data_IF_771930475974
#
_entry.id   IF_771930475974
#
_cell.length_a   1.000
_cell.length_b   1.000
_cell.length_c   1.000
_cell.angle_alpha   90.00
_cell.angle_beta   90.00
_cell.angle_gamma   90.00
#
_symmetry.space_group_name_H-M   'P 1'
#
loop_
_entity.id
_entity.type
_entity.pdbx_description
1 polymer ?
#
# COMPACT_ATOMS: atom_id res chain seq x y z
N UNK A 1 65.28 33.60 12.39
CA UNK A 1 64.43 33.00 13.12
C UNK A 1 63.13 32.61 13.40
N UNK A 2 62.30 31.25 13.64
CA UNK A 2 61.27 31.28 14.00
C UNK A 2 60.10 31.54 13.05
N UNK A 3 59.83 30.38 12.50
CA UNK A 3 58.40 30.09 11.89
C UNK A 3 57.49 29.48 12.98
N UNK A 4 56.06 29.55 13.31
CA UNK A 4 55.59 29.34 14.32
C UNK A 4 54.13 28.81 13.37
N UNK A 5 53.99 27.47 13.64
CA UNK A 5 53.23 26.83 12.79
C UNK A 5 51.93 26.69 14.00
N UNK A 6 50.63 27.15 13.73
CA UNK A 6 49.74 27.03 14.69
C UNK A 6 48.70 25.37 14.14
N UNK A 7 48.60 24.33 14.55
CA UNK A 7 48.12 23.31 14.03
C UNK A 7 46.36 23.42 15.05
N UNK A 8 45.31 24.17 14.73
CA UNK A 8 44.07 23.93 15.22
C UNK A 8 43.16 22.72 15.12
N UNK A 9 43.22 21.68 15.90
CA UNK A 9 42.25 20.82 15.89
C UNK A 9 40.68 20.94 16.30
N UNK A 10 40.03 21.10 15.40
CA UNK A 10 38.60 21.45 15.66
C UNK A 10 37.88 19.92 16.06
N UNK A 11 36.76 19.99 17.27
CA UNK A 11 36.54 18.69 17.79
C UNK A 11 35.06 19.28 17.00
N UNK A 12 34.50 18.35 16.02
CA UNK A 12 33.44 17.95 15.72
C UNK A 12 32.37 16.98 16.49
N UNK A 13 31.45 18.01 17.47
CA UNK A 13 30.62 17.33 18.16
C UNK A 13 29.41 16.58 17.26
N UNK A 14 29.41 15.27 16.89
CA UNK A 14 28.15 14.58 16.31
C UNK A 14 27.04 14.68 16.58
N UNK A 15 26.44 15.35 16.50
CA UNK A 15 24.65 15.24 17.31
C UNK A 15 23.81 14.05 16.62
N UNK A 16 23.60 12.90 17.68
CA UNK A 16 22.80 12.15 17.21
C UNK A 16 21.22 12.59 16.79
N UNK A 17 21.34 12.33 15.21
CA UNK A 17 20.18 12.77 14.42
C UNK A 17 19.18 11.91 15.11
N UNK A 18 17.98 12.20 15.44
CA UNK A 18 17.14 11.62 16.14
C UNK A 18 16.17 11.35 14.77
N UNK A 19 16.02 10.33 14.12
CA UNK A 19 14.72 10.07 13.26
C UNK A 19 13.48 10.38 13.81
N UNK A 20 13.10 11.08 13.83
CA UNK A 20 11.53 11.36 13.59
C UNK A 20 10.95 10.60 13.03
N UNK A 21 10.53 9.32 13.28
CA UNK A 21 9.54 8.40 12.87
C UNK A 21 7.99 9.12 12.17
N UNK A 22 7.90 9.74 11.30
CA UNK A 22 6.65 10.45 10.44
C UNK A 22 5.71 9.10 10.75
N UNK A 23 4.74 9.08 11.45
CA UNK A 23 3.72 8.32 12.03
C UNK A 23 3.18 8.10 10.50
N UNK A 24 2.52 6.71 9.83
CA UNK A 24 2.50 6.41 8.67
C UNK A 24 0.87 6.80 8.45
N UNK A 25 0.76 7.28 7.22
CA UNK A 25 -0.64 8.03 6.85
C UNK A 25 -1.55 6.40 6.93
N UNK A 26 -2.95 7.25 7.25
CA UNK A 26 -3.92 6.14 7.14
C UNK A 26 -4.18 4.87 6.62
N UNK A 27 -3.93 4.88 5.20
CA UNK A 27 -4.37 3.90 4.03
C UNK A 27 -2.84 2.79 4.67
N UNK A 28 -1.76 3.32 5.17
CA UNK A 28 -0.95 2.36 5.66
C UNK A 28 -1.55 1.28 6.87
N UNK A 29 -2.05 2.08 7.88
CA UNK A 29 -2.51 1.48 8.57
C UNK A 29 -3.96 0.85 8.76
N UNK A 30 -4.59 0.81 7.09
CA UNK A 30 -5.69 -0.33 6.92
C UNK A 30 -4.86 -1.02 6.34
N UNK A 31 -3.65 -1.02 5.28
CA UNK A 31 -2.83 -2.35 4.96
C UNK A 31 -2.37 -3.18 5.96
N UNK A 32 -1.95 -2.73 7.32
CA UNK A 32 -1.59 -3.56 8.39
C UNK A 32 -2.88 -4.07 9.49
N UNK A 33 -3.68 -3.74 9.38
CA UNK A 33 -4.85 -3.95 10.33
C UNK A 33 -4.95 -5.01 9.04
N UNK A 34 -5.48 -5.12 8.02
CA UNK A 34 -6.20 -5.85 7.28
C UNK A 34 -4.41 -7.47 6.75
N UNK A 35 -3.87 -7.22 7.07
CA UNK A 35 -2.59 -8.26 6.91
C UNK A 35 -3.18 -8.84 8.26
N UNK A 36 -3.12 -8.17 9.21
CA UNK A 36 -3.00 -8.86 10.32
C UNK A 36 -4.29 -9.71 10.91
N UNK A 37 -5.35 -9.02 10.33
CA UNK A 37 -6.83 -9.81 10.43
C UNK A 37 -7.03 -11.05 9.24
N UNK A 38 -6.27 -11.17 8.34
CA UNK A 38 -5.96 -11.93 7.37
C UNK A 38 -4.76 -12.92 7.19
N UNK A 39 -4.30 -13.47 7.64
CA UNK A 39 -3.16 -14.31 7.72
C UNK A 39 -2.96 -14.83 6.30
N UNK A 40 -3.84 -15.55 5.54
CA UNK A 40 -3.70 -15.66 4.34
C UNK A 40 -3.48 -15.22 3.30
N UNK A 41 -3.68 -13.32 3.46
CA UNK A 41 -2.94 -12.80 2.71
C UNK A 41 -1.22 -12.38 2.34
N UNK A 42 -0.58 -12.78 1.62
CA UNK A 42 0.65 -12.48 1.17
C UNK A 42 1.14 -10.53 0.78
N UNK A 43 -0.03 -10.66 -0.09
CA UNK A 43 0.43 -9.20 -0.75
C UNK A 43 -1.02 -8.46 -0.71
N UNK A 44 -0.95 -6.82 -0.08
CA UNK A 44 -1.74 -6.00 -0.08
C UNK A 44 -1.38 -4.95 -0.41
N UNK A 45 -1.99 -4.13 -1.80
CA UNK A 45 -1.66 -2.87 -1.89
C UNK A 45 -2.70 -2.10 -2.49
N UNK A 46 -2.56 -0.88 -1.75
CA UNK A 46 -4.12 0.24 -2.12
C UNK A 46 -3.07 1.06 -3.37
N UNK A 47 -3.85 1.10 -4.67
CA UNK A 47 -3.48 1.53 -5.94
C UNK A 47 -4.91 3.13 -6.11
N UNK A 48 -4.09 4.29 -5.98
CA UNK A 48 -5.36 5.13 -6.04
C UNK A 48 -4.86 6.38 -6.66
N UNK A 49 -5.39 7.26 -7.21
CA UNK A 49 -4.99 8.88 -8.24
C UNK A 49 -5.31 9.85 -6.53
N UNK A 50 -3.93 10.30 -5.82
CA UNK A 50 -3.66 10.86 -4.89
C UNK A 50 -5.14 12.49 -5.50
N UNK A 51 -5.58 13.38 -4.65
CA UNK A 51 -6.12 14.70 -4.72
C UNK A 51 -4.96 15.26 -5.46
N UNK A 52 -5.18 16.17 -6.58
CA UNK A 52 -4.29 16.90 -7.86
C UNK A 52 -3.77 16.37 -8.48
N UNK A 53 -3.32 14.65 -8.14
CA UNK A 53 -2.17 13.89 -9.00
C UNK A 53 -2.87 13.17 -10.07
N UNK A 54 -2.56 13.23 -11.24
CA UNK A 54 -3.17 12.62 -12.71
C UNK A 54 -2.48 10.88 -12.90
N UNK A 55 -1.89 10.45 -11.83
CA UNK A 55 -1.13 9.56 -11.55
C UNK A 55 -2.13 8.32 -10.96
N UNK A 56 -2.51 7.14 -11.30
CA UNK A 56 -2.71 6.21 -9.87
C UNK A 56 -1.95 5.79 -9.18
N UNK A 57 -1.12 5.49 -8.10
CA UNK A 57 0.05 5.52 -7.54
C UNK A 57 -0.40 3.70 -6.51
N UNK A 58 0.62 3.28 -6.07
CA UNK A 58 0.50 2.78 -5.36
C UNK A 58 0.70 3.91 -3.76
N UNK A 59 0.07 3.86 -3.07
CA UNK A 59 -0.17 4.95 -1.47
C UNK A 59 0.48 4.15 -0.15
N UNK A 60 0.03 2.44 -0.36
CA UNK A 60 0.28 1.97 1.41
C UNK A 60 0.23 0.68 0.38
N UNK A 61 1.46 -0.38 1.01
CA UNK A 61 1.24 -1.80 0.63
C UNK A 61 2.66 -2.49 1.81
N UNK A 62 2.21 -3.44 1.98
CA UNK A 62 3.40 -4.51 2.66
C UNK A 62 4.60 -5.07 1.73
N UNK A 63 4.38 -4.66 0.48
CA UNK A 63 5.80 -5.09 -0.48
C UNK A 63 6.48 -3.55 -0.50
N UNK A 64 6.00 -2.43 -0.19
CA UNK A 64 6.69 -1.57 -0.72
C UNK A 64 6.06 -0.35 -1.92
N UNK A 65 7.00 -0.38 -2.75
CA UNK A 65 6.69 0.45 -4.17
C UNK A 65 6.00 1.77 -4.05
N UNK A 66 5.98 2.18 -2.63
CA UNK A 66 5.33 3.60 -2.56
C UNK A 66 5.84 4.34 -3.98
N UNK A 67 4.32 5.05 -4.59
CA UNK A 67 4.97 5.98 -5.39
C UNK A 67 4.56 5.19 -7.17
N UNK A 68 4.89 3.66 -7.44
CA UNK A 68 4.76 3.67 -8.38
C UNK A 68 3.45 3.62 -9.02
N UNK A 69 3.57 3.75 -10.57
CA UNK A 69 2.29 4.00 -11.18
C UNK A 69 1.53 2.22 -11.18
N UNK A 70 0.30 2.29 -11.13
CA UNK A 70 -0.50 1.64 -11.79
C UNK A 70 -0.01 1.00 -13.24
N UNK A 71 -0.46 0.01 -13.30
CA UNK A 71 -0.08 -0.56 -15.14
C UNK A 71 -0.68 -1.17 -15.30
N UNK A 72 -1.60 -1.13 -16.85
CA UNK A 72 -2.48 -1.10 -17.77
C UNK A 72 -3.46 -2.22 -17.24
N UNK A 73 -3.33 -3.32 -15.86
CA UNK A 73 -4.13 -4.29 -15.66
C UNK A 73 -4.65 -3.47 -14.54
N UNK A 74 -4.23 -3.06 -13.61
CA UNK A 74 -4.60 -2.29 -12.47
C UNK A 74 -5.86 -1.36 -12.84
N UNK A 75 -5.69 -0.52 -13.95
CA UNK A 75 -6.25 0.34 -14.81
C UNK A 75 -7.47 0.18 -15.74
N UNK A 76 -7.27 -1.43 -15.96
CA UNK A 76 -8.48 -1.91 -16.53
C UNK A 76 -9.53 -2.35 -15.13
N UNK A 77 -9.00 -2.67 -14.36
CA UNK A 77 -10.00 -3.03 -12.68
C UNK A 77 -10.64 -1.43 -12.61
N UNK A 78 -10.33 -0.67 -12.78
CA UNK A 78 -10.57 0.29 -12.22
C UNK A 78 -11.48 1.40 -12.98
N UNK A 79 -11.08 0.90 -14.25
CA UNK A 79 -12.02 1.44 -15.63
C UNK A 79 -13.68 0.52 -15.76
N UNK A 80 -13.35 -0.50 -15.44
CA UNK A 80 -14.29 -1.94 -15.64
C UNK A 80 -15.33 -2.19 -14.85
N UNK A 81 -14.59 -1.95 -13.48
CA UNK A 81 -15.59 -1.96 -11.68
C UNK A 81 -15.14 -3.67 -12.12
N UNK A 82 -14.65 -4.42 -12.92
CA UNK A 82 -14.50 -5.70 -12.96
C UNK A 82 -13.26 -6.78 -12.40
N UNK A 83 -13.42 -7.62 -11.70
CA UNK A 83 -12.17 -8.13 -10.65
C UNK A 83 -10.99 -8.99 -12.23
N UNK A 84 -9.94 -8.83 -11.30
CA UNK A 84 -9.23 -8.96 -12.28
C UNK A 84 -8.41 -10.68 -11.57
N UNK A 85 -7.72 -11.73 -11.82
CA UNK A 85 -7.65 -12.78 -11.03
C UNK A 85 -6.26 -13.52 -12.28
N UNK A 86 -5.28 -13.71 -11.29
CA UNK A 86 -4.09 -13.97 -12.10
C UNK A 86 -3.21 -15.20 -10.91
N UNK A 87 -2.75 -16.12 -11.28
CA UNK A 87 -2.14 -17.00 -10.87
C UNK A 87 -0.39 -16.34 -10.87
N UNK A 88 0.55 -15.53 -9.84
CA UNK A 88 1.40 -15.44 -9.52
C UNK A 88 2.74 -16.63 -10.14
N UNK A 89 3.93 -16.07 -9.94
CA UNK A 89 5.25 -16.61 -10.53
C UNK A 89 5.40 -17.48 -9.10
N UNK A 90 5.38 -17.60 -8.14
CA UNK A 90 5.22 -18.79 -7.05
C UNK A 90 4.44 -19.42 -6.56
N UNK A 91 2.79 -19.20 -7.44
CA UNK A 91 1.97 -20.27 -7.19
C UNK A 91 0.91 -19.89 -6.44
N UNK A 92 0.93 -18.08 -5.71
CA UNK A 92 -0.34 -17.96 -5.21
C UNK A 92 -1.16 -17.05 -6.20
N UNK A 93 -2.06 -16.96 -5.73
CA UNK A 93 -3.54 -16.39 -6.50
C UNK A 93 -3.75 -14.71 -6.13
N UNK A 94 -3.32 -13.99 -7.15
CA UNK A 94 -3.72 -12.87 -7.10
C UNK A 94 -4.92 -12.30 -7.90
N UNK A 95 -5.61 -11.65 -6.74
CA UNK A 95 -6.78 -11.16 -7.12
C UNK A 95 -7.21 -9.26 -6.83
N UNK A 96 -7.17 -8.78 -8.15
CA UNK A 96 -7.44 -7.01 -7.63
C UNK A 96 -8.39 -6.75 -8.43
N UNK A 97 -8.95 -5.99 -7.10
CA UNK A 97 -11.10 -5.55 -7.10
C UNK A 97 -10.83 -3.96 -7.29
N UNK A 98 -12.14 -3.07 -7.61
CA UNK A 98 -12.10 -1.64 -7.03
C UNK A 98 -11.56 -1.35 -5.95
N UNK A 99 -11.50 -0.48 -5.54
CA UNK A 99 -11.21 -0.39 -3.80
C UNK A 99 -12.29 0.59 -3.70
N UNK A 100 -13.41 0.71 -2.90
CA UNK A 100 -14.73 1.65 -2.66
C UNK A 100 -14.27 2.64 -1.25
N UNK A 101 -14.51 3.18 -1.24
CA UNK A 101 -14.72 4.43 0.47
C UNK A 101 -16.06 3.76 0.91
N UNK A 102 -16.30 3.99 2.56
CA UNK A 102 -17.40 3.72 2.76
C UNK A 102 -19.04 4.47 1.95
N UNK A 103 -19.29 5.16 1.47
CA UNK A 103 -20.04 5.82 0.02
C UNK A 103 -20.43 4.56 -0.64
N UNK A 104 -19.65 3.42 -1.00
CA UNK A 104 -19.58 3.04 -2.01
C UNK A 104 -18.58 3.79 -3.77
N UNK A 105 -18.24 5.14 -2.89
CA UNK A 105 -17.82 5.18 -4.34
C UNK A 105 -16.39 4.66 -5.03
N UNK A 106 -15.91 4.63 -6.06
CA UNK A 106 -14.67 3.62 -6.12
C UNK A 106 -13.76 5.05 -6.26
N UNK A 107 -12.71 4.29 -5.52
CA UNK A 107 -11.60 5.61 -5.35
C UNK A 107 -10.08 4.90 -5.40
N UNK A 108 -10.39 3.86 -6.41
CA UNK A 108 -8.87 3.02 -6.44
C UNK A 108 -9.14 1.48 -6.85
N UNK A 109 -7.44 0.97 -6.84
CA UNK A 109 -7.86 -0.59 -6.93
C UNK A 109 -6.82 -1.20 -5.57
N UNK A 110 -7.34 -2.69 -5.01
CA UNK A 110 -7.21 -3.17 -4.15
C UNK A 110 -6.31 -4.22 -4.75
N UNK A 111 -5.44 -3.90 -4.93
CA UNK A 111 -4.35 -5.76 -5.55
C UNK A 111 -3.85 -6.55 -4.04
N UNK A 112 -4.41 -7.38 -4.31
CA UNK A 112 -4.68 -8.92 -3.30
C UNK A 112 -3.50 -10.14 -3.58
N UNK A 113 -2.81 -10.67 -3.12
CA UNK A 113 -2.33 -11.94 -3.36
C UNK A 113 -2.48 -12.77 -2.08
N UNK A 114 -3.11 -14.05 -2.16
CA UNK A 114 -3.20 -15.13 -1.07
C UNK A 114 -2.66 -15.84 -1.62
N UNK A 115 -1.86 -16.35 -0.34
CA UNK A 115 -1.34 -18.02 -0.35
C UNK A 115 -2.56 -18.77 -1.62
N UNK A 116 -2.24 -19.89 -1.73
CA UNK A 116 -3.19 -20.69 -2.84
C UNK A 116 -2.40 -21.83 -3.12
N UNK A 117 -3.35 -23.29 -2.85
CA UNK A 117 -2.90 -24.42 -3.01
C UNK A 117 -3.26 -24.91 -4.60
N UNK A 118 -2.76 -25.78 -5.40
CA UNK A 118 -3.51 -27.02 -6.54
C UNK A 118 -4.60 -27.28 -6.02
N UNK A 119 -5.66 -26.83 -6.31
CA UNK A 119 -6.96 -27.85 -6.04
C UNK A 119 -7.60 -26.64 -5.06
N UNK A 120 -7.28 -25.77 -4.78
CA UNK A 120 -8.15 -24.45 -4.05
C UNK A 120 -9.47 -24.17 -4.95
N UNK A 121 -10.59 -23.78 -4.21
CA UNK A 121 -11.27 -23.30 -4.99
C UNK A 121 -10.97 -21.77 -5.54
N UNK A 122 -11.12 -21.63 -6.74
CA UNK A 122 -10.16 -20.05 -7.30
C UNK A 122 -11.96 -19.02 -7.02
N UNK A 123 -12.64 -19.16 -6.82
CA UNK A 123 -14.18 -18.49 -6.29
C UNK A 123 -14.31 -18.26 -5.24
N UNK A 124 -13.71 -18.97 -4.39
CA UNK A 124 -13.56 -18.33 -2.37
C UNK A 124 -12.66 -17.61 -2.28
N UNK A 125 -11.56 -17.65 -2.90
CA UNK A 125 -10.53 -16.64 -2.72
C UNK A 125 -11.21 -15.35 -3.69
N UNK A 126 -11.96 -14.97 -4.35
CA UNK A 126 -12.34 -13.99 -4.90
C UNK A 126 -13.16 -13.57 -4.01
N UNK A 127 -14.43 -14.11 -3.38
CA UNK A 127 -15.13 -13.92 -2.55
C UNK A 127 -14.40 -13.59 -1.00
N UNK A 128 -13.22 -13.94 -0.67
CA UNK A 128 -12.66 -13.19 0.13
C UNK A 128 -11.64 -12.20 -0.01
N UNK A 129 -11.07 -12.11 -1.37
CA UNK A 129 -10.60 -10.49 -1.61
C UNK A 129 -11.69 -9.14 -1.35
N UNK A 130 -13.05 -9.88 -2.01
CA UNK A 130 -14.51 -9.10 -2.01
C UNK A 130 -14.70 -8.71 -0.80
N UNK A 131 -14.65 -9.65 0.28
CA UNK A 131 -14.52 -9.20 1.64
C UNK A 131 -13.68 -7.93 2.26
N UNK A 132 -12.54 -8.67 2.04
CA UNK A 132 -11.62 -7.39 2.45
C UNK A 132 -11.75 -6.16 1.59
N UNK A 133 -11.72 -6.19 0.59
CA UNK A 133 -12.59 -4.78 -0.17
C UNK A 133 -13.49 -4.01 0.64
N UNK A 134 -14.58 -4.75 0.72
CA UNK A 134 -15.53 -4.45 1.86
C UNK A 134 -15.38 -4.02 3.43
N UNK A 135 -14.31 -4.58 4.10
CA UNK A 135 -13.86 -4.06 5.66
C UNK A 135 -12.77 -2.99 5.41
N UNK A 136 -12.27 -3.08 4.11
CA UNK A 136 -11.36 -2.07 3.90
C UNK A 136 -12.49 -0.41 3.70
N UNK A 137 -13.86 -0.46 2.71
CA UNK A 137 -14.24 0.29 2.73
C UNK A 137 -14.77 0.77 3.72
N UNK A 138 -15.63 -0.25 4.75
CA UNK A 138 -16.43 0.17 5.88
C UNK A 138 -15.28 1.16 7.19
N UNK A 139 -14.20 1.14 6.64
CA UNK A 139 -13.14 1.80 7.67
C UNK A 139 -12.52 2.92 6.83
N UNK A 140 -12.40 2.90 5.72
CA UNK A 140 -12.41 4.44 4.82
C UNK A 140 -13.57 5.51 4.44
N UNK A 141 -13.56 6.38 5.35
CA UNK A 141 -14.80 7.60 5.29
C UNK A 141 -14.55 8.02 3.31
N UNK A 142 -13.44 8.48 2.92
CA UNK A 142 -13.03 9.21 1.80
C UNK A 142 -11.77 8.86 1.48
N UNK A 143 -11.20 9.19 0.01
CA UNK A 143 -10.30 9.19 -0.57
C UNK A 143 -9.14 9.81 0.46
N UNK A 144 -9.60 11.65 0.88
CA UNK A 144 -9.04 12.29 1.14
C UNK A 144 -8.29 11.97 2.54
N UNK A 145 -8.87 10.76 3.48
CA UNK A 145 -8.85 10.44 4.94
C UNK A 145 -7.45 9.57 4.19
N UNK A 146 -7.12 8.93 3.44
CA UNK A 146 -6.35 7.90 2.95
C UNK A 146 -4.73 8.50 3.47
N UNK A 147 -4.62 9.70 2.80
CA UNK A 147 -3.89 10.56 3.18
C UNK A 147 -3.84 10.91 4.46
N UNK A 148 -4.48 11.61 4.92
CA UNK A 148 -4.10 11.74 6.49
C UNK A 148 -2.77 10.79 7.61
N UNK A 149 -2.65 11.57 8.16
CA UNK A 149 -1.70 10.72 9.51
C UNK A 149 -2.59 9.66 10.45
N UNK A 150 -1.85 8.58 10.67
CA UNK A 150 -2.68 8.05 11.66
C UNK A 150 -2.59 8.20 12.78
N UNK A 151 -3.82 8.03 13.55
CA UNK A 151 -3.43 8.88 14.94
C UNK A 151 -3.40 7.50 15.62
#
# INVERSE_FOLDING_TARGET
MKRTLFLSTAFVLAMPAYAQSTAPIFAQQLVDKALAAHPELTVLALHVTPPAAADNIIIASNIGRIGKKADDDDLSVLNTGKPRIEMTKSGDLSVEVPMHDHGGQTIGVVGETFRYHAGDDKSKTVELAEQVRDELASQTPSLAKLFERAK
#
